data_IF_345358142100
#
_entry.id   IF_345358142100
#
_cell.length_a   1.000
_cell.length_b   1.000
_cell.length_c   1.000
_cell.angle_alpha   90.00
_cell.angle_beta   90.00
_cell.angle_gamma   90.00
#
_symmetry.space_group_name_H-M   'P 1'
#
loop_
_entity.id
_entity.type
_entity.pdbx_description
1 polymer ?
#
# COMPACT_ATOMS: atom_id res chain seq x y z
N UNK A 1 -18.82 3.42 12.07
CA UNK A 1 -17.77 2.41 11.27
C UNK A 1 -16.83 3.55 10.39
N UNK A 2 -17.92 4.35 9.19
CA UNK A 2 -17.14 5.39 8.31
C UNK A 2 -15.93 6.09 8.64
N UNK A 3 -16.55 6.87 9.95
CA UNK A 3 -15.39 7.19 10.51
C UNK A 3 -14.12 6.55 11.13
N UNK A 4 -14.05 5.71 11.88
CA UNK A 4 -12.95 4.07 12.13
C UNK A 4 -12.18 3.71 10.91
N UNK A 5 -13.34 3.75 9.48
CA UNK A 5 -12.18 3.56 8.37
C UNK A 5 -11.66 4.18 7.75
N UNK A 6 -11.80 5.78 7.73
CA UNK A 6 -11.44 7.04 7.46
C UNK A 6 -10.10 7.00 8.50
N UNK A 7 -10.19 6.82 9.50
CA UNK A 7 -9.07 7.34 10.48
C UNK A 7 -8.13 6.16 10.24
N UNK A 8 -8.69 5.27 10.12
CA UNK A 8 -7.41 3.25 10.09
C UNK A 8 -6.91 4.07 8.72
N UNK A 9 -7.31 4.18 7.43
CA UNK A 9 -7.01 4.96 6.35
C UNK A 9 -5.65 6.08 6.69
N UNK A 10 -6.16 6.83 6.75
CA UNK A 10 -5.39 8.01 7.36
C UNK A 10 -4.10 7.69 8.62
N UNK A 11 -4.56 6.79 9.21
CA UNK A 11 -3.24 6.21 9.91
C UNK A 11 -1.93 5.64 9.20
N UNK A 12 -2.93 4.75 8.45
CA UNK A 12 -1.75 4.21 7.10
C UNK A 12 -1.42 4.82 6.30
N UNK A 13 -1.57 5.74 6.09
CA UNK A 13 -0.98 7.14 4.78
C UNK A 13 0.34 7.87 5.65
N UNK A 14 -0.31 8.23 6.86
CA UNK A 14 0.52 9.28 7.70
C UNK A 14 1.50 8.28 8.00
N UNK A 15 1.57 6.88 8.39
CA UNK A 15 2.96 6.23 8.90
C UNK A 15 3.60 6.14 7.24
N UNK A 16 3.18 5.88 6.33
CA UNK A 16 3.83 5.70 5.16
C UNK A 16 4.57 7.05 4.46
N UNK A 17 3.88 7.80 4.85
CA UNK A 17 4.37 9.32 4.47
C UNK A 17 5.26 9.52 5.11
N UNK A 18 5.70 9.28 6.24
CA UNK A 18 6.99 9.50 7.31
C UNK A 18 7.99 9.21 6.91
N UNK A 19 7.81 7.76 5.82
CA UNK A 19 9.02 7.71 5.26
C UNK A 19 9.85 8.33 3.90
N UNK A 20 8.39 9.23 3.27
CA UNK A 20 8.58 9.54 2.51
C UNK A 20 9.64 11.01 2.94
N UNK A 21 8.50 11.91 4.15
CA UNK A 21 9.51 12.87 4.47
C UNK A 21 10.80 12.39 5.20
N UNK A 22 11.14 11.18 5.70
CA UNK A 22 12.49 10.93 6.17
C UNK A 22 13.56 11.54 4.64
N UNK A 23 13.52 10.79 3.78
CA UNK A 23 13.70 10.63 2.34
C UNK A 23 13.90 12.07 1.80
N UNK A 24 13.34 12.60 1.80
CA UNK A 24 13.00 14.45 1.65
C UNK A 24 13.97 14.92 2.18
N UNK A 25 13.98 15.11 3.53
CA UNK A 25 14.64 15.33 4.01
C UNK A 25 16.12 15.34 4.53
N UNK A 26 16.52 13.90 3.57
CA UNK A 26 17.87 13.55 3.35
C UNK A 26 18.29 13.92 1.96
N UNK A 27 17.42 14.24 1.07
CA UNK A 27 17.14 14.83 -0.35
C UNK A 27 17.94 16.47 0.12
N UNK A 28 17.53 17.00 0.75
CA UNK A 28 17.56 18.21 0.67
C UNK A 28 18.61 18.68 1.63
N UNK A 29 19.01 17.64 2.36
CA UNK A 29 20.50 17.87 3.30
C UNK A 29 21.28 17.48 2.47
N UNK A 30 21.15 16.76 1.19
CA UNK A 30 22.19 16.20 0.31
C UNK A 30 23.11 15.22 1.04
N UNK A 31 22.11 14.18 1.78
CA UNK A 31 22.99 12.84 2.84
C UNK A 31 22.47 11.97 2.31
N UNK A 32 21.61 11.79 0.90
CA UNK A 32 21.63 10.88 0.33
C UNK A 32 22.70 10.37 -0.56
N UNK A 33 22.64 8.72 -0.36
CA UNK A 33 23.64 8.01 -1.28
C UNK A 33 22.71 8.25 -2.07
N UNK A 34 24.39 8.53 -3.41
CA UNK A 34 24.07 7.89 -4.82
C UNK A 34 23.44 7.25 -5.59
N UNK A 35 23.32 5.74 -5.08
CA UNK A 35 22.67 4.93 -5.75
C UNK A 35 20.93 5.06 -5.33
N UNK A 36 20.56 6.09 -4.44
CA UNK A 36 19.28 6.57 -3.81
C UNK A 36 18.83 7.58 -4.77
N UNK A 37 19.77 8.59 -5.08
CA UNK A 37 19.39 9.59 -5.52
C UNK A 37 19.22 9.48 -6.97
N UNK A 38 19.48 8.66 -7.29
CA UNK A 38 19.18 8.15 -8.93
C UNK A 38 18.03 7.64 -9.46
N UNK A 39 17.33 7.43 -8.27
CA UNK A 39 15.94 6.34 -8.40
C UNK A 39 14.41 7.95 -8.07
N UNK A 40 14.72 9.27 -8.15
CA UNK A 40 13.96 10.10 -7.87
C UNK A 40 13.45 9.78 -6.46
N UNK A 41 13.28 8.74 -5.78
CA UNK A 41 12.44 8.98 -4.61
C UNK A 41 12.67 9.85 -3.32
N UNK A 42 11.83 10.08 -2.98
CA UNK A 42 11.87 11.49 -1.91
C UNK A 42 12.25 13.08 -2.42
N UNK A 43 11.55 12.72 -3.80
CA UNK A 43 11.38 14.34 -4.29
C UNK A 43 10.06 14.37 -4.53
N UNK A 44 9.83 15.72 -4.87
CA UNK A 44 8.82 16.13 -4.59
C UNK A 44 7.24 15.58 -6.06
N UNK A 45 8.13 15.38 -7.11
CA UNK A 45 7.64 14.30 -8.06
C UNK A 45 6.97 12.85 -7.56
N UNK A 46 8.31 11.87 -6.94
CA UNK A 46 7.90 10.80 -6.07
C UNK A 46 6.39 10.97 -5.46
N UNK A 47 6.67 12.02 -4.51
CA UNK A 47 5.18 12.23 -3.72
C UNK A 47 3.88 12.59 -4.43
N UNK A 48 3.89 13.43 -5.74
CA UNK A 48 2.85 14.06 -6.39
C UNK A 48 2.41 12.93 -6.73
N UNK A 49 2.81 11.82 -7.80
CA UNK A 49 2.68 10.54 -8.10
C UNK A 49 2.37 9.83 -6.69
N UNK A 50 2.51 9.92 -5.89
CA UNK A 50 1.90 8.98 -4.61
C UNK A 50 0.56 10.12 -4.55
N UNK A 51 0.32 10.64 -4.37
CA UNK A 51 -1.01 11.24 -4.42
C UNK A 51 -2.02 11.57 -5.21
N UNK A 52 -1.62 10.79 -6.52
CA UNK A 52 -2.15 10.61 -7.56
C UNK A 52 -2.78 9.01 -7.33
N UNK A 53 -2.05 8.41 -6.97
CA UNK A 53 -2.58 6.91 -6.27
C UNK A 53 -3.33 7.06 -5.25
N UNK A 54 -3.30 8.04 -4.55
CA UNK A 54 -4.32 8.09 -2.73
C UNK A 54 -5.34 8.66 -3.46
N UNK A 55 -5.40 10.02 -4.83
CA UNK A 55 -6.57 10.39 -5.29
C UNK A 55 -7.68 9.23 -6.29
N UNK A 56 -6.60 8.35 -6.93
CA UNK A 56 -7.15 7.10 -7.62
C UNK A 56 -8.60 6.21 -6.23
N UNK A 57 -7.33 6.12 -5.23
CA UNK A 57 -8.17 5.11 -4.59
C UNK A 57 -9.36 6.05 -3.46
N UNK A 58 -9.34 7.09 -3.13
CA UNK A 58 -10.25 7.82 -2.72
C UNK A 58 -11.39 8.23 -4.04
N UNK A 59 -11.39 8.22 -5.21
CA UNK A 59 -12.01 8.24 -5.75
C UNK A 59 -12.69 6.85 -5.92
N UNK A 60 -12.27 6.33 -5.77
CA UNK A 60 -12.71 4.78 -6.16
C UNK A 60 -13.59 4.23 -4.72
N UNK A 61 -13.20 4.71 -3.58
CA UNK A 61 -14.04 4.25 -2.77
C UNK A 61 -14.87 5.21 -2.08
N UNK A 62 -15.00 6.26 -2.24
CA UNK A 62 -16.06 7.56 -1.82
C UNK A 62 -16.17 8.39 -2.87
N UNK A 63 -15.86 8.39 -4.07
CA UNK A 63 -16.47 8.87 -5.51
C UNK A 63 -16.08 10.29 -5.29
N UNK A 64 -14.68 10.84 -4.27
CA UNK A 64 -14.31 12.25 -4.79
C UNK A 64 -12.49 11.71 -4.28
N UNK A 65 -11.75 13.05 -4.83
CA UNK A 65 -10.10 13.06 -5.15
C UNK A 65 -9.55 12.77 -3.86
N UNK A 66 -10.37 13.82 -3.03
CA UNK A 66 -9.73 14.38 -1.99
C UNK A 66 -10.70 14.31 -0.29
N UNK A 67 -10.17 13.50 0.70
CA UNK A 67 -10.49 13.41 1.90
C UNK A 67 -9.85 14.23 2.85
N UNK A 68 -10.90 14.58 3.73
CA UNK A 68 -10.53 15.32 4.67
C UNK A 68 -10.52 14.69 6.00
N UNK A 69 -9.17 15.02 7.16
CA UNK A 69 -9.61 14.10 8.16
C UNK A 69 -10.32 14.77 9.13
N UNK A 70 -11.37 13.77 9.64
CA UNK A 70 -13.23 14.27 10.33
C UNK A 70 -14.32 14.28 9.47
N UNK A 71 -14.14 13.63 7.76
CA UNK A 71 -14.94 13.86 7.06
C UNK A 71 -15.73 12.65 7.60
N UNK A 72 -17.18 12.32 7.28
CA UNK A 72 -17.86 10.93 7.16
C UNK A 72 -18.15 10.59 5.96
N UNK A 73 -17.59 10.50 5.60
CA UNK A 73 -17.64 9.60 4.09
C UNK A 73 -17.94 8.17 4.02
N UNK A 74 -19.07 8.20 3.40
CA UNK A 74 -19.92 6.90 3.24
C UNK A 74 -18.74 5.96 1.78
N UNK A 75 -18.40 5.03 2.36
CA UNK A 75 -17.55 4.41 1.11
C UNK A 75 -19.04 3.77 -0.15
N UNK A 76 -18.25 3.91 -1.27
CA UNK A 76 -19.41 4.07 -2.47
C UNK A 76 -19.40 2.46 -2.66
N UNK A 77 -20.39 1.73 -3.81
CA UNK A 77 -20.17 0.47 -4.44
C UNK A 77 -19.44 0.68 -5.34
N UNK A 78 -18.48 -0.25 -4.51
CA UNK A 78 -16.98 -0.64 -5.21
C UNK A 78 -16.98 -1.75 -5.95
N UNK A 79 -16.45 -2.26 -7.04
CA UNK A 79 -15.90 -3.75 -7.52
C UNK A 79 -14.36 -3.81 -6.22
N UNK A 80 -14.91 -5.23 -5.87
CA UNK A 80 -13.88 -5.38 -4.27
C UNK A 80 -12.58 -5.80 -5.24
N UNK A 81 -12.38 -6.39 -6.19
CA UNK A 81 -10.99 -6.98 -6.87
C UNK A 81 -10.28 -5.82 -7.56
N UNK A 82 -11.02 -4.87 -8.44
CA UNK A 82 -10.29 -3.62 -8.03
C UNK A 82 -10.00 -2.56 -7.09
N UNK A 83 -10.59 -2.60 -6.54
CA UNK A 83 -10.38 -1.49 -5.08
C UNK A 83 -8.79 -2.07 -4.78
N UNK A 84 -9.23 -3.56 -4.59
CA UNK A 84 -8.00 -4.25 -3.27
C UNK A 84 -6.70 -3.88 -4.76
N UNK A 85 -6.33 -3.80 -5.89
CA UNK A 85 -5.23 -3.83 -6.87
C UNK A 85 -5.24 -2.45 -6.71
N UNK A 86 -5.81 -1.48 -6.32
CA UNK A 86 -5.74 0.10 -6.54
C UNK A 86 -5.15 0.51 -5.20
N UNK A 87 -5.30 -0.22 -3.61
CA UNK A 87 -4.88 -0.38 -3.05
C UNK A 87 -3.33 -0.92 -2.36
N UNK A 88 -3.35 -1.83 -3.47
CA UNK A 88 -1.55 -2.73 -3.50
C UNK A 88 -1.09 -1.75 -4.65
N UNK A 89 -1.51 -1.23 -5.28
CA UNK A 89 -0.71 -0.10 -6.23
C UNK A 89 -0.18 1.03 -5.13
N UNK A 90 -0.96 1.71 -4.51
CA UNK A 90 -1.09 2.58 -3.66
C UNK A 90 0.72 2.08 -2.28
N UNK A 91 0.16 0.86 -2.01
CA UNK A 91 0.87 0.55 -1.08
C UNK A 91 2.06 0.29 -1.40
N UNK A 92 2.46 -0.12 -2.85
CA UNK A 92 4.25 -0.34 -3.42
C UNK A 92 4.78 0.29 -3.71
N UNK A 93 3.87 1.68 -3.55
CA UNK A 93 4.64 3.11 -3.59
C UNK A 93 5.25 3.63 -2.03
N UNK A 94 4.58 3.08 -1.27
CA UNK A 94 4.86 3.09 0.28
C UNK A 94 6.14 2.65 0.74
N UNK A 95 5.96 1.29 0.09
CA UNK A 95 6.55 0.05 0.28
C UNK A 95 8.24 0.38 -0.75
N UNK A 96 8.10 1.12 -1.30
CA UNK A 96 9.17 1.60 -1.93
C UNK A 96 10.47 2.48 -1.13
N UNK A 97 9.91 3.45 -0.58
CA UNK A 97 9.92 4.63 0.61
C UNK A 97 10.71 3.27 1.49
N UNK A 98 10.01 2.67 1.91
CA UNK A 98 10.60 1.86 3.29
C UNK A 98 11.72 0.72 2.98
N UNK A 99 11.85 0.44 1.73
CA UNK A 99 12.73 -0.48 1.10
C UNK A 99 14.18 0.28 1.11
N UNK A 100 13.65 1.48 0.32
CA UNK A 100 15.29 2.10 0.34
C UNK A 100 16.35 2.65 1.92
N UNK A 101 14.86 3.16 2.46
CA UNK A 101 15.20 3.10 4.48
C UNK A 101 16.14 2.20 4.73
N UNK A 102 15.62 0.86 4.46
CA UNK A 102 15.59 -0.11 4.87
C UNK A 102 16.89 -0.75 4.49
N UNK A 103 17.20 -0.28 3.15
CA UNK A 103 18.51 -0.55 2.58
C UNK A 103 19.70 -0.01 2.83
N UNK A 104 19.64 1.69 2.87
CA UNK A 104 20.41 2.53 3.75
C UNK A 104 20.87 1.67 5.15
N UNK A 105 20.31 1.20 5.93
CA UNK A 105 20.26 0.81 7.23
C UNK A 105 21.16 -0.36 7.24
N UNK A 106 20.82 -1.04 6.66
CA UNK A 106 21.24 -2.55 6.18
C UNK A 106 23.12 -1.80 5.93
N UNK A 107 23.17 -1.13 5.08
CA UNK A 107 24.28 -0.08 4.24
C UNK A 107 25.19 0.46 5.62
N UNK A 108 24.50 0.92 6.40
CA UNK A 108 25.67 1.54 7.66
C UNK A 108 25.24 3.28 6.81
N UNK A 109 24.57 3.38 6.14
CA UNK A 109 24.44 4.72 4.99
C UNK A 109 23.64 5.27 5.62
N UNK A 110 22.43 5.31 6.40
CA UNK A 110 21.89 6.16 7.51
C UNK A 110 22.35 7.47 8.45
N UNK A 111 22.06 8.90 8.28
CA UNK A 111 22.83 9.59 9.33
C UNK A 111 22.11 9.09 10.74
N UNK A 112 22.95 9.81 12.05
CA UNK A 112 22.79 9.19 12.94
C UNK A 112 20.76 9.45 13.55
N UNK A 113 20.92 11.26 13.17
CA UNK A 113 19.10 11.25 13.69
C UNK A 113 18.24 10.33 12.79
N UNK A 114 17.99 9.76 11.75
CA UNK A 114 17.15 8.84 10.92
C UNK A 114 17.97 7.48 11.46
N UNK A 115 18.63 7.49 11.86
CA UNK A 115 18.92 5.77 12.90
C UNK A 115 18.15 5.65 14.41
N UNK A 116 18.53 6.43 14.92
CA UNK A 116 17.66 6.54 15.89
C UNK A 116 16.57 7.25 15.97
N UNK A 117 15.85 7.51 15.37
CA UNK A 117 14.47 8.10 14.68
C UNK A 117 13.59 6.59 14.73
N UNK A 118 14.31 5.32 14.73
CA UNK A 118 13.74 3.97 14.28
C UNK A 118 12.94 3.64 12.91
N UNK A 119 12.86 4.86 12.28
CA UNK A 119 11.90 4.67 10.95
C UNK A 119 12.99 3.97 9.79
N UNK A 120 11.97 3.34 8.97
CA UNK A 120 12.61 2.81 8.08
C UNK A 120 13.94 1.24 8.46
N UNK A 121 12.91 0.53 9.82
CA UNK A 121 13.56 -0.79 10.35
C UNK A 121 12.25 -1.68 10.00
N UNK A 122 12.62 -3.19 10.75
CA UNK A 122 11.77 -4.31 10.67
C UNK A 122 10.64 -4.22 11.49
N UNK A 123 10.59 -3.78 12.51
CA UNK A 123 9.25 -3.62 13.59
C UNK A 123 8.82 -1.81 13.06
N UNK A 124 9.00 -1.55 12.29
CA UNK A 124 8.36 0.03 11.51
C UNK A 124 7.49 -0.53 10.36
N UNK A 125 8.10 -1.20 9.74
CA UNK A 125 7.13 -2.11 8.30
C UNK A 125 6.17 -2.68 9.18
N UNK A 126 6.13 -3.36 10.23
CA UNK A 126 5.78 -4.34 11.01
C UNK A 126 3.92 -3.59 12.01
N UNK A 127 4.59 -2.41 12.68
CA UNK A 127 3.33 -1.27 12.65
C UNK A 127 2.46 -1.05 11.61
N UNK A 128 3.34 -0.72 10.42
CA UNK A 128 2.62 0.11 8.66
C UNK A 128 1.70 -1.45 8.67
N UNK A 129 2.11 -2.60 8.59
CA UNK A 129 1.24 -3.66 7.98
C UNK A 129 0.01 -3.46 8.72
N UNK A 130 0.38 -4.09 10.51
CA UNK A 130 -0.58 -3.75 11.35
C UNK A 130 -1.96 -2.77 11.05
N UNK A 131 -1.56 -1.65 10.36
CA UNK A 131 -2.37 -0.50 9.99
C UNK A 131 -2.90 -0.98 8.75
N UNK A 132 -2.66 -1.48 7.43
CA UNK A 132 -2.88 -2.14 6.36
C UNK A 132 -4.04 -3.09 6.39
N UNK A 133 -3.61 -3.87 7.60
CA UNK A 133 -4.14 -5.16 7.66
C UNK A 133 -5.59 -4.70 8.73
N UNK A 134 -5.56 -3.71 9.11
CA UNK A 134 -6.76 -3.17 10.06
C UNK A 134 -7.29 -2.57 8.90
N UNK A 135 -6.90 -1.92 7.98
CA UNK A 135 -7.77 -1.51 6.80
C UNK A 135 -8.49 -2.18 6.05
N UNK A 136 -7.72 -3.42 5.69
CA UNK A 136 -8.34 -4.25 4.97
C UNK A 136 -9.42 -5.32 5.94
N UNK A 137 -9.01 -5.42 6.92
CA UNK A 137 -10.65 -5.91 7.72
C UNK A 137 -11.69 -5.12 7.89
N UNK A 138 -11.70 -3.55 7.57
CA UNK A 138 -12.56 -2.57 7.13
C UNK A 138 -13.37 -2.85 6.12
N UNK A 139 -12.84 -3.20 4.80
CA UNK A 139 -12.76 -2.58 4.01
C UNK A 139 -13.34 -4.49 3.41
N UNK A 140 -12.64 -4.97 3.38
CA UNK A 140 -13.24 -6.29 2.77
C UNK A 140 -13.64 -7.34 4.38
N UNK A 141 -13.58 -7.57 5.89
CA UNK A 141 -13.77 -8.35 6.27
C UNK A 141 -12.26 -9.30 6.20
N UNK A 142 -11.47 -9.47 6.07
CA UNK A 142 -10.25 -9.81 6.03
C UNK A 142 -9.13 -9.29 6.56
N UNK A 143 -8.03 -9.11 6.94
CA UNK A 143 -6.91 -8.53 7.19
C UNK A 143 -5.89 -8.84 5.90
N UNK A 144 -5.24 -9.86 5.52
CA UNK A 144 -4.96 -10.16 3.95
C UNK A 144 -5.76 -10.78 2.96
N UNK A 145 -5.59 -9.60 2.27
CA UNK A 145 -6.27 -9.95 0.45
C UNK A 145 -5.43 -9.87 -0.34
N UNK A 146 -5.95 -10.91 -1.43
CA UNK A 146 -4.73 -10.77 -2.88
C UNK A 146 -5.47 -10.36 -4.03
N UNK A 147 -4.54 -9.41 -4.05
CA UNK A 147 -4.31 -8.59 -5.64
C UNK A 147 -4.58 -9.37 -7.04
N UNK A 148 -4.86 -8.78 -7.93
CA UNK A 148 -4.83 -9.83 -9.09
C UNK A 148 -3.81 -10.38 -9.52
N UNK A 149 -2.54 -9.31 -9.52
CA UNK A 149 -1.53 -9.56 -9.74
C UNK A 149 -0.34 -10.62 -9.19
N UNK A 150 -1.05 -11.18 -7.78
CA UNK A 150 -0.63 -12.25 -7.43
C UNK A 150 -1.49 -13.49 -7.52
N UNK A 151 -3.20 -13.14 -7.78
CA UNK A 151 -3.76 -14.33 -8.56
C UNK A 151 -3.04 -15.25 -9.87
N UNK A 152 -2.61 -14.10 -10.54
CA UNK A 152 -2.17 -14.41 -12.04
C UNK A 152 -0.80 -14.97 -11.74
N UNK A 153 0.19 -15.20 -10.66
CA UNK A 153 1.33 -15.79 -10.36
C UNK A 153 0.85 -17.47 -9.76
N UNK A 154 -0.06 -17.45 -9.44
CA UNK A 154 -0.65 -19.30 -9.20
C UNK A 154 -1.20 -19.92 -10.30
N UNK A 155 -0.03 -21.18 -10.60
CA UNK A 155 -0.44 -21.72 -11.38
C UNK A 155 -1.75 -22.52 -10.96
N UNK A 156 -2.88 -21.96 -12.08
CA UNK A 156 -4.12 -22.85 -12.19
C UNK A 156 -3.93 -24.34 -12.18
N UNK A 157 -3.52 -24.96 -11.57
CA UNK A 157 -3.72 -26.40 -11.26
C UNK A 157 -4.17 -26.97 -10.22
N UNK A 158 -5.05 -27.57 -10.06
CA UNK A 158 -5.35 -28.79 -9.04
C UNK A 158 -4.47 -30.02 -9.74
N UNK A 159 -3.60 -30.40 -8.77
CA UNK A 159 -2.67 -31.68 -9.68
C UNK A 159 -4.24 -32.73 -9.64
N UNK A 160 -3.91 -33.60 -10.92
CA UNK A 160 -4.97 -33.94 -11.60
C UNK A 160 -5.10 -35.46 -10.67
N UNK A 161 -6.04 -35.45 -9.95
CA UNK A 161 -6.60 -36.55 -8.83
C UNK A 161 -7.54 -37.62 -10.04
N UNK A 162 -6.86 -38.59 -10.14
CA UNK A 162 -7.38 -39.54 -11.83
C UNK A 162 -8.73 -40.55 -10.99
N UNK A 163 -9.68 -39.37 -10.75
CA UNK A 163 -11.24 -40.26 -10.58
C UNK A 163 -12.03 -39.35 -10.17
N UNK A 164 -12.99 -39.40 -10.70
CA UNK A 164 -14.88 -38.65 -10.26
C UNK A 164 -14.84 -37.23 -10.74
N UNK A 165 -16.06 -36.48 -11.42
CA UNK A 165 -17.37 -37.03 -11.64
C UNK A 165 -17.64 -36.20 -13.08
N UNK A 166 -18.45 -36.85 -13.77
CA UNK A 166 -19.17 -35.97 -15.02
C UNK A 166 -20.14 -35.62 -13.99
N UNK A 167 -20.33 -33.95 -14.57
CA UNK A 167 -21.98 -33.47 -14.42
C UNK A 167 -21.69 -31.93 -15.18
N UNK A 168 -22.90 -32.11 -16.50
CA UNK A 168 -22.87 -31.02 -16.44
C UNK A 168 -23.19 -29.76 -16.65
N UNK A 169 -22.85 -28.59 -17.31
CA UNK A 169 -23.19 -27.34 -16.86
C UNK A 169 -23.72 -26.48 -18.25
N UNK A 170 -25.26 -26.53 -18.30
CA UNK A 170 -25.37 -25.55 -19.58
C UNK A 170 -25.17 -24.12 -19.11
N UNK A 171 -24.94 -23.09 -20.35
CA UNK A 171 -25.01 -22.05 -20.41
C UNK A 171 -26.15 -21.35 -19.74
N UNK A 172 -26.19 -20.30 -18.95
CA UNK A 172 -27.82 -19.52 -18.96
C UNK A 172 -26.81 -18.21 -19.66
N UNK A 173 -27.37 -17.79 -20.44
CA UNK A 173 -27.64 -16.63 -21.30
C UNK A 173 -28.50 -15.61 -20.88
N UNK A 174 -28.27 -14.14 -20.39
CA UNK A 174 -29.12 -12.94 -19.81
C UNK A 174 -30.64 -13.04 -20.02
#
# INVERSE_FOLDING_TARGET
MNRQLLSSLFAEREHASSWWSVLNQLRISNQLPEWVRTKVVGSDTDYEESMLERSIVNHALFGIDEIRPGDDLRPCAFEYQSLIDLMELERTRYLTWWTMLNEMRARKQLPEWVATNRIGHGPDHERWSDKAAKVNQMLFGQPHVRHLATQLRVPEGPRPDSRQRTASLTPVNC
#
